data_IF_051682655462
#
_entry.id   IF_051682655462
#
_cell.length_a   1.000
_cell.length_b   1.000
_cell.length_c   1.000
_cell.angle_alpha   90.00
_cell.angle_beta   90.00
_cell.angle_gamma   90.00
#
_symmetry.space_group_name_H-M   'P 1'
#
loop_
_entity.id
_entity.type
_entity.pdbx_description
1 polymer ?
#
# COMPACT_ATOMS: atom_id res chain seq x y z
N UNK A 1 -17.13 12.13 35.04
CA UNK A 1 -16.90 11.38 36.08
C UNK A 1 -16.11 10.09 34.62
N UNK A 2 -14.82 10.11 35.29
CA UNK A 2 -13.49 8.94 34.36
C UNK A 2 -13.89 8.03 33.83
N UNK A 3 -13.73 7.33 33.35
CA UNK A 3 -13.92 5.51 32.99
C UNK A 3 -12.57 5.36 32.16
N UNK A 4 -11.81 5.10 32.86
CA UNK A 4 -10.89 4.61 32.42
C UNK A 4 -10.88 2.93 31.71
N UNK A 5 -10.54 2.34 30.69
CA UNK A 5 -10.62 0.92 30.26
C UNK A 5 -9.60 1.08 30.32
N UNK A 6 -8.61 -0.48 31.08
CA UNK A 6 -7.27 -0.71 30.90
C UNK A 6 -7.67 -2.03 30.46
N UNK A 7 -6.56 -2.08 29.17
CA UNK A 7 -6.20 -3.41 28.59
C UNK A 7 -5.32 -3.90 28.64
N UNK A 8 -4.70 -5.31 29.58
CA UNK A 8 -3.34 -5.71 29.58
C UNK A 8 -3.06 -6.92 28.50
N UNK A 9 -1.93 -6.18 28.11
CA UNK A 9 -0.77 -6.74 27.32
C UNK A 9 0.07 -7.47 27.96
N UNK A 10 -0.30 -8.91 28.08
CA UNK A 10 0.99 -9.40 28.69
C UNK A 10 1.68 -10.87 27.22
N UNK A 11 2.98 -10.33 27.20
CA UNK A 11 3.53 -11.33 26.42
C UNK A 11 4.89 -11.05 26.86
N UNK A 12 5.88 -12.14 27.20
CA UNK A 12 7.37 -12.38 27.91
C UNK A 12 8.18 -11.88 27.22
N UNK A 13 9.26 -10.92 28.36
CA UNK A 13 10.67 -11.15 27.51
C UNK A 13 11.26 -12.10 27.39
N UNK A 14 12.29 -11.62 26.63
CA UNK A 14 13.54 -12.38 26.36
C UNK A 14 14.76 -11.68 26.11
N UNK A 15 15.35 -11.65 27.03
CA UNK A 15 16.49 -10.83 27.34
C UNK A 15 17.44 -11.73 26.43
N UNK A 16 18.43 -10.89 25.67
CA UNK A 16 19.91 -11.42 25.32
C UNK A 16 20.48 -10.46 24.93
N UNK A 17 21.49 -9.69 25.61
CA UNK A 17 22.27 -8.88 24.39
C UNK A 17 23.96 -9.55 24.39
N UNK A 18 24.37 -9.05 23.48
CA UNK A 18 25.43 -9.42 22.81
C UNK A 18 26.01 -8.06 21.90
N UNK A 19 27.06 -7.23 21.82
CA UNK A 19 27.19 -6.45 20.60
C UNK A 19 28.44 -7.05 20.37
N UNK A 20 28.93 -7.22 19.06
CA UNK A 20 30.09 -7.86 18.14
C UNK A 20 29.96 -6.92 17.25
N UNK A 21 30.65 -5.65 17.44
CA UNK A 21 31.42 -5.01 16.35
C UNK A 21 32.91 -5.31 16.08
N UNK A 22 33.02 -6.25 14.85
CA UNK A 22 33.97 -6.31 13.95
C UNK A 22 34.10 -5.48 12.87
N UNK A 23 35.02 -4.57 13.15
CA UNK A 23 36.34 -3.68 11.89
C UNK A 23 36.71 -4.93 11.52
N UNK A 24 36.94 -5.72 10.53
CA UNK A 24 37.50 -6.58 9.96
C UNK A 24 38.13 -6.27 8.81
N UNK A 25 39.11 -5.10 8.33
CA UNK A 25 39.52 -4.87 7.07
C UNK A 25 41.31 -5.86 7.43
N UNK A 26 40.39 -7.08 6.24
CA UNK A 26 41.18 -8.28 5.75
C UNK A 26 40.81 -8.43 4.40
N UNK A 27 41.65 -8.27 3.57
CA UNK A 27 41.60 -9.19 1.98
C UNK A 27 41.74 -10.44 2.15
N UNK A 28 40.34 -11.13 0.99
CA UNK A 28 39.82 -12.13 0.67
C UNK A 28 38.46 -12.52 1.70
N UNK A 29 37.64 -12.70 0.87
CA UNK A 29 36.15 -13.10 1.46
C UNK A 29 35.43 -14.37 0.45
N UNK A 30 35.27 -15.41 0.82
CA UNK A 30 34.70 -16.57 0.23
C UNK A 30 32.80 -15.68 -0.26
N UNK A 31 32.96 -16.43 -1.36
CA UNK A 31 31.72 -15.96 -1.57
C UNK A 31 30.34 -16.07 -0.18
N UNK A 32 30.04 -15.69 0.36
CA UNK A 32 28.82 -15.88 1.27
C UNK A 32 27.70 -15.85 0.55
N UNK A 33 27.40 -17.09 0.01
CA UNK A 33 26.09 -17.39 -0.74
C UNK A 33 25.01 -17.20 0.02
N UNK A 34 24.42 -16.02 -0.14
CA UNK A 34 23.41 -15.57 1.33
C UNK A 34 22.52 -16.41 0.36
N UNK A 35 21.37 -17.06 1.55
CA UNK A 35 20.20 -17.70 0.91
C UNK A 35 19.31 -16.69 0.25
N UNK A 36 19.26 -16.47 -0.97
CA UNK A 36 18.41 -15.36 -2.20
C UNK A 36 17.22 -15.73 -1.25
N UNK A 37 16.83 -14.59 -0.83
CA UNK A 37 15.10 -14.81 0.11
C UNK A 37 14.17 -15.39 -1.41
N UNK A 38 13.22 -16.21 -1.46
CA UNK A 38 12.47 -16.79 -2.62
C UNK A 38 11.94 -15.39 -3.31
N UNK A 39 12.19 -15.09 -4.39
CA UNK A 39 11.91 -14.07 -5.02
C UNK A 39 10.20 -14.34 -5.50
N UNK A 40 9.42 -13.08 -4.90
CA UNK A 40 8.29 -12.97 -4.65
C UNK A 40 7.33 -13.74 -5.96
N UNK A 41 6.30 -14.19 -6.48
CA UNK A 41 6.02 -14.57 -7.46
C UNK A 41 5.08 -12.68 -7.91
N UNK A 42 6.21 -11.97 -8.88
CA UNK A 42 5.06 -10.75 -9.32
C UNK A 42 3.93 -10.87 -9.86
N UNK A 43 2.91 -10.03 -9.25
CA UNK A 43 1.52 -10.41 -9.24
C UNK A 43 0.69 -9.06 -10.23
N UNK A 44 1.55 -8.19 -10.63
CA UNK A 44 1.32 -6.93 -11.35
C UNK A 44 2.66 -6.07 -11.34
N UNK A 45 2.21 -4.82 -11.91
CA UNK A 45 2.80 -3.64 -11.65
C UNK A 45 2.25 -2.44 -10.83
N UNK A 46 2.86 -1.11 -10.21
CA UNK A 46 2.42 0.03 -10.08
C UNK A 46 3.29 0.88 -10.48
N UNK A 47 3.30 2.47 -11.04
CA UNK A 47 3.93 3.21 -11.20
C UNK A 47 4.29 4.52 -10.21
N UNK A 48 4.87 4.83 -9.91
CA UNK A 48 5.38 5.86 -9.01
C UNK A 48 6.53 6.82 -9.30
N UNK A 49 6.23 8.43 -9.42
CA UNK A 49 6.93 9.34 -10.11
C UNK A 49 7.67 8.57 -11.47
N UNK A 50 7.19 7.89 -12.25
CA UNK A 50 8.03 6.99 -13.73
C UNK A 50 8.78 6.00 -13.42
N UNK A 51 8.47 5.87 -12.22
CA UNK A 51 8.92 4.30 -11.95
C UNK A 51 8.50 3.10 -11.82
N UNK A 52 7.94 2.28 -12.26
CA UNK A 52 7.60 0.83 -12.20
C UNK A 52 7.88 0.37 -11.39
N UNK A 53 7.37 -0.35 -10.04
CA UNK A 53 7.75 -1.18 -9.38
C UNK A 53 6.90 -2.71 -9.30
N UNK A 54 7.38 -3.86 -9.02
CA UNK A 54 6.65 -5.05 -8.67
C UNK A 54 5.57 -4.83 -8.21
N UNK A 55 4.51 -5.68 -7.75
CA UNK A 55 3.45 -6.21 -6.93
C UNK A 55 3.81 -7.15 -6.43
N UNK A 56 4.37 -7.90 -5.52
CA UNK A 56 4.57 -8.93 -4.29
C UNK A 56 3.35 -9.30 -3.57
N UNK A 57 3.32 -8.33 -2.78
CA UNK A 57 1.92 -8.35 -1.85
C UNK A 57 0.57 -7.59 -2.72
N UNK A 58 -0.50 -8.29 -3.19
CA UNK A 58 -1.68 -7.40 -3.08
C UNK A 58 -2.55 -8.15 -1.73
N UNK A 59 -3.57 -7.22 -1.21
CA UNK A 59 -4.21 -7.64 -0.22
C UNK A 59 -5.72 -6.43 -0.45
N UNK A 60 -6.79 -7.25 -0.08
CA UNK A 60 -7.58 -6.83 -0.15
C UNK A 60 -8.25 -6.84 0.95
N UNK A 61 -8.94 -6.19 1.77
CA UNK A 61 -10.04 -6.24 2.77
C UNK A 61 -11.34 -5.53 2.83
N UNK A 62 -12.34 -5.57 3.06
CA UNK A 62 -13.74 -5.07 3.06
C UNK A 62 -14.09 -4.14 4.90
N UNK A 63 -14.16 -3.49 5.33
CA UNK A 63 -14.25 -2.99 6.74
C UNK A 63 -15.19 -2.24 6.64
N UNK A 64 -16.44 -2.35 7.27
CA UNK A 64 -17.77 -1.42 6.85
C UNK A 64 -18.39 -1.73 5.23
N UNK A 65 -18.20 -0.37 4.86
CA UNK A 65 -18.57 0.02 3.59
C UNK A 65 -17.67 0.19 2.44
N UNK A 66 -16.24 0.10 3.02
CA UNK A 66 -14.78 0.53 2.71
C UNK A 66 -14.05 -1.07 1.58
N UNK A 67 -14.06 -1.04 0.60
CA UNK A 67 -13.26 -1.81 0.46
C UNK A 67 -11.84 -1.14 0.10
N UNK A 68 -10.86 -1.92 0.78
CA UNK A 68 -9.41 -1.30 0.91
C UNK A 68 -8.26 -2.38 0.51
N UNK A 69 -7.58 -1.65 -0.77
CA UNK A 69 -6.70 -2.36 -1.04
C UNK A 69 -5.16 -1.84 -0.78
N UNK A 70 -4.31 -3.05 -1.09
CA UNK A 70 -2.86 -2.64 -0.51
C UNK A 70 -2.09 -3.33 -1.62
N UNK A 71 -1.23 -2.35 -2.07
CA UNK A 71 -0.53 -3.16 -3.47
C UNK A 71 1.23 -2.85 -3.10
N UNK A 72 2.61 -3.94 -2.96
CA UNK A 72 3.39 -3.69 -1.89
C UNK A 72 4.77 -4.73 -3.31
N UNK A 73 5.47 -3.78 -3.50
CA UNK A 73 6.83 -4.63 -4.19
C UNK A 73 7.67 -5.76 -3.04
N UNK A 74 7.25 -5.37 -1.81
CA UNK A 74 7.58 -6.32 -0.52
C UNK A 74 6.91 -7.83 -0.47
N UNK A 75 8.23 -8.76 -0.42
CA UNK A 75 7.11 -9.97 -0.29
C UNK A 75 6.68 -10.31 0.44
N UNK A 76 5.36 -11.34 0.76
CA UNK A 76 4.77 -11.44 1.94
C UNK A 76 5.74 -12.36 2.96
N UNK A 77 5.63 -11.44 4.47
CA UNK A 77 5.84 -11.89 5.27
C UNK A 77 7.36 -11.12 6.14
N UNK A 78 7.61 -10.28 4.83
CA UNK A 78 8.97 -9.29 5.33
C UNK A 78 8.08 -7.60 5.73
N UNK A 79 8.42 -6.88 6.37
CA UNK A 79 8.22 -5.58 6.92
C UNK A 79 7.84 -4.96 5.71
N UNK A 80 6.53 -4.36 5.63
CA UNK A 80 5.91 -3.75 4.53
C UNK A 80 6.48 -1.79 4.58
N UNK A 81 8.14 -1.72 4.05
CA UNK A 81 8.10 -0.22 4.04
C UNK A 81 8.15 0.42 2.94
N UNK A 82 7.64 -0.18 1.43
CA UNK A 82 6.97 0.55 0.13
C UNK A 82 5.58 -0.09 0.03
N UNK A 83 4.88 1.03 0.10
CA UNK A 83 3.30 0.11 -0.27
C UNK A 83 2.42 1.54 -1.16
N UNK A 84 1.73 1.02 -1.82
CA UNK A 84 0.72 1.74 -2.33
C UNK A 84 -1.26 0.97 -1.61
N UNK A 85 -1.51 1.80 -1.16
CA UNK A 85 -3.04 1.41 -0.52
C UNK A 85 -3.96 2.93 -1.19
N UNK A 86 -4.94 2.08 -1.50
CA UNK A 86 -6.67 2.76 -2.08
C UNK A 86 -7.39 2.29 -1.34
N UNK A 87 -8.22 2.64 -0.98
CA UNK A 87 -9.42 2.53 -0.17
C UNK A 87 -10.84 3.26 -0.59
N UNK A 88 -11.94 2.85 -0.86
CA UNK A 88 -12.93 3.04 -1.71
C UNK A 88 -14.15 2.72 -0.97
N UNK A 89 -15.44 3.69 -0.70
CA UNK A 89 -16.49 3.36 -0.46
C UNK A 89 -17.05 2.25 -1.52
N UNK A 90 -17.51 1.23 -1.06
CA UNK A 90 -18.19 0.23 -2.07
C UNK A 90 -18.86 0.68 -2.39
N UNK A 91 -19.98 1.27 -2.68
CA UNK A 91 -20.99 2.26 -3.37
C UNK A 91 -20.31 2.61 -4.72
N UNK A 92 -19.21 3.21 -4.25
CA UNK A 92 -18.34 3.57 -5.89
C UNK A 92 -17.35 2.42 -6.11
N UNK A 93 -17.36 1.18 -6.00
CA UNK A 93 -17.18 -0.17 -6.71
C UNK A 93 -17.98 -0.38 -7.34
N UNK A 94 -18.21 0.25 -8.19
CA UNK A 94 -19.48 0.01 -9.24
C UNK A 94 -18.89 -0.32 -10.83
N UNK A 95 -17.47 -0.33 -11.06
CA UNK A 95 -17.11 -0.68 -12.45
C UNK A 95 -16.94 0.90 -13.18
N UNK A 96 -17.64 1.62 -12.57
CA UNK A 96 -17.52 2.91 -13.80
C UNK A 96 -15.88 3.94 -12.94
N UNK A 97 -16.20 4.84 -13.54
CA UNK A 97 -14.61 5.70 -13.84
C UNK A 97 -15.31 6.98 -12.76
N UNK A 98 -14.60 7.07 -11.84
CA UNK A 98 -14.80 8.24 -10.94
C UNK A 98 -13.44 9.15 -10.32
N UNK A 99 -13.81 10.66 -10.41
CA UNK A 99 -12.74 11.38 -10.05
C UNK A 99 -12.27 11.46 -8.69
N UNK A 100 -10.83 12.00 -8.31
CA UNK A 100 -10.68 12.45 -7.68
C UNK A 100 -10.16 13.36 -6.67
N UNK A 101 -10.48 14.31 -7.56
CA UNK A 101 -10.14 15.59 -7.38
C UNK A 101 -11.99 17.03 -7.34
N UNK A 102 -11.46 17.59 -6.64
CA UNK A 102 -13.06 18.60 -7.02
C UNK A 102 -13.05 19.33 -8.25
N UNK A 103 -13.91 18.47 -8.71
CA UNK A 103 -14.80 18.69 -10.25
C UNK A 103 -16.31 19.83 -9.55
N UNK A 104 -15.71 21.14 -9.88
CA UNK A 104 -16.76 22.17 -9.83
C UNK A 104 -18.09 22.14 -10.60
N UNK A 105 -18.20 20.79 -11.28
CA UNK A 105 -19.15 20.34 -12.20
C UNK A 105 -20.41 19.64 -11.34
N UNK A 106 -19.42 19.24 -9.89
CA UNK A 106 -20.54 18.11 -9.16
C UNK A 106 -20.81 16.98 -9.44
N UNK A 107 -19.74 16.24 -9.62
CA UNK A 107 -19.82 14.54 -9.29
C UNK A 107 -18.43 14.38 -7.95
N UNK A 108 -18.52 15.21 -7.30
CA UNK A 108 -17.37 15.68 -6.06
C UNK A 108 -17.46 14.05 -5.03
N UNK A 109 -16.69 12.97 -5.10
CA UNK A 109 -16.10 12.32 -4.60
C UNK A 109 -15.70 13.02 -3.09
N UNK A 110 -16.28 12.56 -1.65
CA UNK A 110 -15.53 13.59 -0.68
C UNK A 110 -14.09 12.50 -0.21
N UNK A 111 -13.19 13.28 -0.25
CA UNK A 111 -11.59 12.71 -0.22
C UNK A 111 -11.67 12.49 1.43
N UNK A 112 -11.22 11.68 1.82
CA UNK A 112 -11.41 10.76 3.07
C UNK A 112 -12.62 10.23 3.64
N UNK A 113 -13.79 10.30 2.94
CA UNK A 113 -15.12 9.53 3.03
C UNK A 113 -15.88 9.10 1.99
N UNK A 114 -15.04 9.46 0.67
CA UNK A 114 -15.68 8.30 -0.06
C UNK A 114 -14.36 7.79 -1.04
N UNK A 115 -13.37 7.76 -1.05
CA UNK A 115 -12.13 7.23 -1.10
C UNK A 115 -11.02 7.71 -0.33
N UNK A 116 -9.68 6.84 -0.11
CA UNK A 116 -8.22 7.14 0.51
C UNK A 116 -7.00 6.40 -0.66
N UNK A 117 -6.60 7.39 -0.44
CA UNK A 117 -4.99 6.79 -1.19
C UNK A 117 -3.67 7.37 -0.24
N UNK A 118 -2.80 6.27 0.01
CA UNK A 118 -1.70 6.49 0.83
C UNK A 118 -0.62 6.44 0.05
N UNK A 119 0.35 6.71 -0.18
CA UNK A 119 1.84 6.11 -0.95
C UNK A 119 2.51 6.34 0.45
N UNK A 120 3.47 5.76 0.68
CA UNK A 120 4.98 5.40 1.03
C UNK A 120 5.76 4.51 0.73
N UNK A 121 7.02 4.78 1.24
CA UNK A 121 8.43 4.53 0.74
C UNK A 121 9.04 5.00 1.84
N UNK A 122 10.74 4.60 1.84
CA UNK A 122 11.72 5.31 2.41
C UNK A 122 12.02 6.75 2.68
N UNK A 123 11.92 7.19 1.30
CA UNK A 123 11.65 8.81 1.12
C UNK A 123 10.69 9.58 1.26
N UNK A 124 9.35 8.97 1.07
CA UNK A 124 8.14 9.71 0.70
C UNK A 124 6.89 9.18 1.55
N UNK A 125 6.13 10.36 1.64
CA UNK A 125 5.19 9.63 2.31
C UNK A 125 3.59 10.98 2.45
N UNK A 126 2.79 10.14 1.66
CA UNK A 126 1.62 10.69 1.29
C UNK A 126 0.58 10.73 1.95
N UNK A 127 0.02 10.97 2.96
CA UNK A 127 -0.43 10.68 3.54
C UNK A 127 -2.68 10.79 3.69
N UNK A 128 -3.13 10.12 3.53
CA UNK A 128 -5.07 9.74 3.19
C UNK A 128 -5.04 11.61 3.60
N UNK A 129 -4.77 12.36 4.19
CA UNK A 129 -4.86 13.40 4.59
C UNK A 129 -4.79 14.80 3.35
N UNK A 130 -4.04 14.28 2.34
CA UNK A 130 -3.93 14.94 1.46
C UNK A 130 -4.33 14.79 0.55
N UNK A 131 -5.72 15.59 0.12
CA UNK A 131 -6.09 15.32 -1.21
C UNK A 131 -5.34 15.36 -2.82
N UNK A 132 -5.35 14.56 -3.20
CA UNK A 132 -5.05 14.55 -5.17
C UNK A 132 -4.84 15.98 -6.21
N UNK A 133 -4.35 16.43 -6.71
CA UNK A 133 -4.68 17.53 -6.93
C UNK A 133 -5.34 17.20 -8.57
N UNK A 134 -5.54 15.84 -9.14
CA UNK A 134 -6.63 15.38 -10.50
C UNK A 134 -6.31 14.07 -10.02
N UNK A 135 -6.81 13.33 -10.84
CA UNK A 135 -7.17 12.05 -11.64
C UNK A 135 -8.42 11.48 -11.48
N UNK A 136 -8.49 9.82 -11.86
CA UNK A 136 -9.69 9.07 -11.73
C UNK A 136 -9.17 7.83 -11.23
N UNK A 137 -10.19 6.68 -10.81
CA UNK A 137 -9.88 5.75 -10.57
C UNK A 137 -11.07 4.49 -10.79
N UNK A 138 -11.34 3.21 -11.37
CA UNK A 138 -12.56 2.06 -11.14
C UNK A 138 -11.86 1.34 -10.75
N UNK A 139 -13.04 0.89 -9.51
CA UNK A 139 -12.84 -0.55 -8.75
C UNK A 139 -14.41 -1.57 -9.47
N UNK A 140 -13.79 -2.21 -10.38
CA UNK A 140 -14.75 -3.37 -11.05
C UNK A 140 -14.47 -4.61 -10.02
N UNK A 141 -16.03 -4.63 -9.70
CA UNK A 141 -16.22 -5.89 -8.95
C UNK A 141 -16.12 -7.69 -9.87
N UNK A 142 -15.53 -8.38 -9.81
CA UNK A 142 -15.35 -9.61 -10.21
C UNK A 142 -16.08 -10.80 -9.59
N UNK A 143 -15.82 -12.17 -10.16
CA UNK A 143 -16.03 -13.42 -9.78
C UNK A 143 -15.58 -13.57 -8.63
N UNK A 144 -15.99 -13.19 -7.39
CA UNK A 144 -15.16 -13.21 -5.86
C UNK A 144 -14.41 -12.23 -5.65
N UNK A 145 -13.47 -11.42 -6.28
CA UNK A 145 -12.82 -10.03 -6.06
C UNK A 145 -13.24 -9.17 -6.79
N UNK A 146 -11.84 -8.02 -6.95
CA UNK A 146 -12.23 -7.15 -7.54
C UNK A 146 -10.79 -6.69 -8.90
N UNK A 147 -11.22 -5.93 -9.99
CA UNK A 147 -10.15 -5.52 -10.02
C UNK A 147 -10.09 -3.53 -9.96
N UNK A 148 -8.70 -3.49 -9.87
CA UNK A 148 -8.33 -2.00 -9.54
C UNK A 148 -7.67 -1.24 -10.92
N UNK A 149 -7.95 0.26 -10.99
CA UNK A 149 -7.49 0.81 -11.68
C UNK A 149 -7.58 2.07 -11.25
N UNK A 150 -6.39 2.78 -11.18
CA UNK A 150 -6.16 4.35 -10.56
C UNK A 150 -4.87 5.00 -11.73
N UNK A 151 -5.42 6.23 -11.66
CA UNK A 151 -4.22 6.73 -12.75
C UNK A 151 -4.57 8.47 -11.81
N UNK A 152 -4.13 8.33 -11.07
CA UNK A 152 -4.21 10.06 -10.07
C UNK A 152 -2.50 10.78 -10.11
N UNK A 153 -2.82 12.29 -10.18
CA UNK A 153 -1.85 13.06 -9.63
C UNK A 153 -1.76 13.40 -8.26
N UNK A 154 -0.65 12.80 -7.28
CA UNK A 154 -1.06 13.36 -6.13
C UNK A 154 -0.46 14.89 -6.18
N UNK A 155 -0.63 15.52 -4.75
CA UNK A 155 -1.08 16.26 -4.12
C UNK A 155 0.25 17.82 -4.69
N UNK A 156 1.52 17.35 -4.83
CA UNK A 156 2.54 18.07 -5.57
C UNK A 156 2.58 17.72 -7.04
N UNK A 157 1.97 17.24 -7.52
CA UNK A 157 1.95 16.96 -9.09
C UNK A 157 2.77 15.50 -9.29
N UNK A 158 3.25 14.35 -8.54
CA UNK A 158 3.25 13.38 -8.89
C UNK A 158 2.74 12.43 -9.40
N UNK A 159 2.65 11.56 -10.57
CA UNK A 159 2.33 10.11 -10.55
C UNK A 159 2.21 8.88 -10.00
N UNK A 160 1.16 8.66 -9.68
CA UNK A 160 1.05 7.59 -9.17
C UNK A 160 -0.21 6.69 -9.89
N UNK A 161 0.05 5.58 -10.65
CA UNK A 161 -0.44 4.50 -11.46
C UNK A 161 -1.17 3.26 -11.25
N UNK A 162 -1.63 2.52 -11.61
CA UNK A 162 -1.99 1.28 -11.31
C UNK A 162 -3.22 0.76 -11.92
N UNK A 163 -3.03 -0.50 -12.67
CA UNK A 163 -3.87 -1.46 -13.29
C UNK A 163 -3.86 -3.12 -13.10
N UNK A 164 -4.28 -3.15 -11.98
CA UNK A 164 -4.81 -4.80 -10.92
C UNK A 164 -5.80 -5.34 -11.11
N UNK A 165 -5.26 -6.74 -12.10
CA UNK A 165 -6.57 -7.71 -12.20
C UNK A 165 -6.67 -8.94 -11.37
N UNK A 166 -5.70 -8.89 -10.64
CA UNK A 166 -5.03 -10.38 -10.21
C UNK A 166 -5.40 -10.38 -9.12
N UNK A 167 -5.49 -11.69 -7.97
CA UNK A 167 -5.84 -11.89 -6.74
C UNK A 167 -5.47 -11.57 -5.80
N UNK A 168 -5.70 -11.44 -4.75
CA UNK A 168 -5.75 -10.60 -3.71
C UNK A 168 -5.44 -11.55 -2.76
N UNK A 169 -4.22 -11.42 -1.56
CA UNK A 169 -4.45 -12.47 -0.53
C UNK A 169 -5.29 -11.71 1.06
N UNK A 170 -6.06 -12.36 1.24
CA UNK A 170 -6.92 -12.44 2.66
C UNK A 170 -6.55 -12.65 3.72
#
# INVERSE_FOLDING_TARGET
MRTNFIFKAAAAAATAAAALLTVSCGKDSTVHDTPQAPEGEVLGTYEFDGKTYDILTATFEQTGNYCTFLFSPIAPGEEISTYFVFAVNSYWADGEEHKVANDYAGENLDHNDDYMIIYEDPVHYYSQFREPADGSFTVTPTDGSYRVRADILLADGTPLSIDYDGNFSM
#
